data_IF_714165653459
#
_entry.id   IF_714165653459
#
_cell.length_a   1.000
_cell.length_b   1.000
_cell.length_c   1.000
_cell.angle_alpha   90.00
_cell.angle_beta   90.00
_cell.angle_gamma   90.00
#
_symmetry.space_group_name_H-M   'P 1'
#
loop_
_entity.id
_entity.type
_entity.pdbx_description
1 polymer ?
#
# COMPACT_ATOMS: atom_id res chain seq x y z
N UNK A 1 -20.69 29.78 -17.50
CA UNK A 1 -20.19 28.64 -18.40
C UNK A 1 -21.77 27.86 -19.16
N UNK A 2 -21.07 28.29 -20.67
CA UNK A 2 -22.05 27.41 -21.75
C UNK A 2 -22.01 26.05 -21.82
N UNK A 3 -22.43 25.46 -22.12
CA UNK A 3 -22.89 24.02 -22.37
C UNK A 3 -21.99 23.65 -23.32
N UNK A 4 -21.49 23.76 -24.22
CA UNK A 4 -20.05 23.45 -24.57
C UNK A 4 -18.67 23.37 -23.83
N UNK A 5 -18.66 24.36 -23.18
CA UNK A 5 -17.32 24.38 -22.17
C UNK A 5 -18.04 23.36 -20.72
N UNK A 6 -18.83 23.06 -20.26
CA UNK A 6 -19.02 22.09 -19.09
C UNK A 6 -19.05 20.68 -19.98
N UNK A 7 -19.68 20.37 -21.18
CA UNK A 7 -19.64 19.11 -21.63
C UNK A 7 -17.92 18.38 -21.84
N UNK A 8 -17.35 19.79 -22.68
CA UNK A 8 -15.72 19.60 -22.45
C UNK A 8 -14.97 19.02 -21.39
N UNK A 9 -15.29 19.60 -20.27
CA UNK A 9 -14.35 19.38 -18.42
C UNK A 9 -15.01 17.99 -18.52
N UNK A 10 -16.59 17.62 -18.62
CA UNK A 10 -17.23 16.43 -18.26
C UNK A 10 -16.35 15.35 -19.33
N UNK A 11 -16.43 15.66 -20.64
CA UNK A 11 -15.26 14.36 -20.94
C UNK A 11 -13.82 14.75 -21.11
N UNK A 12 -13.37 15.42 -20.56
CA UNK A 12 -11.96 15.39 -20.10
C UNK A 12 -11.70 14.98 -19.20
N UNK A 13 -12.72 14.84 -17.66
CA UNK A 13 -12.63 14.56 -16.77
C UNK A 13 -13.21 12.82 -16.46
N UNK A 14 -14.10 12.24 -17.29
CA UNK A 14 -14.39 11.00 -17.63
C UNK A 14 -12.96 10.37 -18.38
N UNK A 15 -11.95 11.10 -19.35
CA UNK A 15 -11.27 10.60 -19.59
C UNK A 15 -9.66 10.35 -18.80
N UNK A 16 -9.92 11.27 -17.91
CA UNK A 16 -8.45 11.41 -17.29
C UNK A 16 -8.96 10.43 -15.94
N UNK A 17 -10.41 9.80 -15.32
CA UNK A 17 -10.43 8.93 -14.69
C UNK A 17 -10.15 7.60 -15.68
N UNK A 18 -10.85 7.48 -16.65
CA UNK A 18 -10.37 5.95 -17.17
C UNK A 18 -8.79 6.21 -17.32
N UNK A 19 -8.32 6.85 -17.65
CA UNK A 19 -6.43 6.30 -17.25
C UNK A 19 -6.10 6.10 -16.17
N UNK A 20 -6.48 6.67 -15.43
CA UNK A 20 -6.23 6.84 -13.86
C UNK A 20 -6.52 5.00 -13.03
N UNK A 21 -7.92 4.29 -13.51
CA UNK A 21 -8.62 3.73 -13.56
C UNK A 21 -7.33 2.59 -14.07
N UNK A 22 -7.10 2.39 -15.40
CA UNK A 22 -6.20 1.76 -16.24
C UNK A 22 -4.84 1.93 -15.81
N UNK A 23 -4.37 2.73 -15.43
CA UNK A 23 -2.96 2.84 -14.58
C UNK A 23 -3.36 2.36 -13.27
N UNK A 24 -3.95 2.06 -12.46
CA UNK A 24 -4.43 1.21 -11.57
C UNK A 24 -4.37 -0.17 -11.30
N UNK A 25 -4.63 -0.89 -12.25
CA UNK A 25 -5.01 -2.03 -12.85
C UNK A 25 -3.46 -2.97 -13.38
N UNK A 26 -2.64 -1.53 -13.91
CA UNK A 26 -1.49 -1.85 -14.11
C UNK A 26 -0.14 -1.72 -12.99
N UNK A 27 -0.35 -1.01 -11.98
CA UNK A 27 0.19 -0.73 -11.10
C UNK A 27 0.84 -2.32 -10.52
N UNK A 28 1.84 -2.65 -9.90
CA UNK A 28 2.69 -3.63 -8.94
C UNK A 28 1.85 -3.29 -7.48
N UNK A 29 1.25 -4.56 -7.30
CA UNK A 29 0.74 -4.48 -6.17
C UNK A 29 2.10 -4.30 -4.99
N UNK A 30 1.87 -2.81 -4.62
CA UNK A 30 3.12 -3.05 -3.06
C UNK A 30 2.76 -3.54 -2.10
N UNK A 31 3.63 -4.44 -1.43
CA UNK A 31 3.88 -4.79 -0.75
C UNK A 31 3.05 -3.65 0.35
N UNK A 32 2.63 -4.86 1.13
CA UNK A 32 0.99 -3.41 2.35
C UNK A 32 1.84 -2.71 3.03
N UNK A 33 1.00 -0.82 2.95
CA UNK A 33 1.37 -0.04 3.32
C UNK A 33 0.79 0.07 4.90
N UNK A 34 0.40 -1.36 5.09
CA UNK A 34 0.04 -1.37 6.56
C UNK A 34 0.96 -2.59 6.45
N UNK A 35 2.00 -2.28 7.33
CA UNK A 35 3.15 -3.66 7.88
C UNK A 35 2.25 -4.64 8.48
N UNK A 36 2.27 -5.74 7.40
CA UNK A 36 1.62 -7.25 7.19
C UNK A 36 2.69 -8.15 8.65
N UNK A 37 3.94 -7.30 9.12
CA UNK A 37 4.33 -7.94 9.55
C UNK A 37 4.18 -8.15 11.18
N UNK A 38 3.20 -6.91 11.54
CA UNK A 38 2.32 -6.84 13.10
C UNK A 38 1.45 -8.05 12.70
N UNK A 39 0.60 -8.16 11.71
CA UNK A 39 -0.07 -9.70 12.00
C UNK A 39 0.87 -10.96 12.01
N UNK A 40 1.70 -10.82 11.12
CA UNK A 40 2.63 -12.09 11.15
C UNK A 40 3.01 -12.26 12.58
N UNK A 41 3.53 -11.25 13.23
CA UNK A 41 4.35 -11.36 14.20
C UNK A 41 3.05 -11.92 15.41
N UNK A 42 2.08 -11.48 15.21
CA UNK A 42 0.72 -11.28 16.74
C UNK A 42 0.34 -12.73 16.24
N UNK A 43 0.68 -13.46 15.13
CA UNK A 43 0.34 -15.09 14.73
C UNK A 43 1.07 -16.00 15.13
N UNK A 44 2.17 -15.74 15.79
CA UNK A 44 3.30 -16.37 16.14
C UNK A 44 3.01 -16.67 17.68
N UNK A 45 3.60 -18.05 17.99
CA UNK A 45 3.44 -18.59 19.32
C UNK A 45 4.47 -17.56 20.62
N UNK A 46 4.28 -18.02 21.56
CA UNK A 46 4.80 -16.74 22.59
C UNK A 46 6.03 -17.01 22.43
N UNK A 47 7.02 -18.76 22.62
CA UNK A 47 8.08 -18.71 22.64
C UNK A 47 8.99 -18.59 21.39
N UNK A 48 8.19 -18.67 20.35
CA UNK A 48 9.03 -18.07 18.47
C UNK A 48 8.47 -16.24 18.93
N UNK A 49 7.98 -15.69 19.47
CA UNK A 49 7.73 -14.26 19.78
C UNK A 49 9.20 -13.70 20.64
N UNK A 50 9.78 -15.00 21.48
CA UNK A 50 10.36 -14.14 22.43
C UNK A 50 11.71 -14.29 21.73
N UNK A 51 11.77 -15.66 21.05
CA UNK A 51 13.34 -15.65 20.18
C UNK A 51 13.46 -14.92 18.84
N UNK A 52 12.49 -14.13 18.48
CA UNK A 52 12.42 -13.26 17.60
C UNK A 52 12.59 -12.25 18.08
N UNK A 53 12.81 -11.66 19.27
CA UNK A 53 12.66 -10.38 20.03
C UNK A 53 14.25 -10.30 20.29
N UNK A 54 14.58 -11.38 21.38
CA UNK A 54 16.38 -11.54 21.19
C UNK A 54 16.87 -11.65 20.06
N UNK A 55 16.74 -12.32 18.90
CA UNK A 55 17.40 -11.98 17.88
C UNK A 55 17.70 -11.28 17.16
N UNK A 56 16.83 -9.63 17.13
CA UNK A 56 16.72 -8.75 16.88
C UNK A 56 17.45 -7.56 18.01
N UNK A 57 17.22 -7.62 19.32
CA UNK A 57 18.11 -7.09 19.79
C UNK A 57 19.66 -7.01 20.05
N UNK A 58 19.91 -8.56 19.93
CA UNK A 58 21.27 -8.86 19.10
C UNK A 58 22.21 -8.14 18.32
N UNK A 59 21.02 -8.24 17.18
CA UNK A 59 21.31 -7.30 15.69
C UNK A 59 21.21 -5.99 15.94
N UNK A 60 21.06 -5.31 16.56
CA UNK A 60 20.77 -3.94 17.00
C UNK A 60 22.07 -3.97 17.93
N UNK A 61 22.25 -4.76 18.66
CA UNK A 61 23.72 -4.00 19.72
C UNK A 61 25.03 -4.28 19.13
N UNK A 62 25.42 -5.21 17.77
CA UNK A 62 26.07 -5.27 16.37
C UNK A 62 26.11 -4.09 15.62
N UNK A 63 25.60 -3.16 15.83
CA UNK A 63 25.62 -2.05 15.19
C UNK A 63 25.78 -0.56 16.31
#
# INVERSE_FOLDING_TARGET
>A
MDDGTKLTLLALWMGLFVIFAGRKFTQPIKDDIGDKSVFTFNSLRDDEKKALIEKLEQQKSQY
#
